data_IF_123279554804
#
_entry.id   IF_123279554804
#
_cell.length_a   1.000
_cell.length_b   1.000
_cell.length_c   1.000
_cell.angle_alpha   90.00
_cell.angle_beta   90.00
_cell.angle_gamma   90.00
#
_symmetry.space_group_name_H-M   'P 1'
#
loop_
_entity.id
_entity.type
_entity.pdbx_description
1 polymer ?
#
# COMPACT_ATOMS: atom_id res chain seq x y z
N UNK A 1 -15.53 -9.52 1.51
CA UNK A 1 -14.64 -8.02 0.68
C UNK A 1 -13.71 -8.64 0.30
N UNK A 2 -13.39 -8.82 -0.31
CA UNK A 2 -12.15 -9.31 -1.45
C UNK A 2 -11.01 -7.89 -1.01
N UNK A 3 -9.34 -8.91 -1.18
CA UNK A 3 -8.16 -7.60 -0.89
C UNK A 3 -7.63 -8.16 -1.73
N UNK A 4 -6.82 -7.30 -2.69
CA UNK A 4 -5.44 -7.39 -3.89
C UNK A 4 -4.37 -7.05 -2.92
N UNK A 5 -3.44 -7.82 -2.90
CA UNK A 5 -1.92 -7.36 -2.59
C UNK A 5 -0.73 -7.13 -3.21
N UNK A 6 -0.57 -5.70 -3.54
CA UNK A 6 0.35 -5.85 -4.51
C UNK A 6 1.52 -6.03 -4.07
N UNK A 7 2.32 -7.52 -4.45
CA UNK A 7 3.36 -8.35 -4.22
C UNK A 7 4.61 -8.34 -5.51
N UNK A 8 4.11 -8.04 -6.07
CA UNK A 8 4.96 -7.82 -7.56
C UNK A 8 6.01 -7.34 -7.94
N UNK A 9 6.47 -6.33 -7.09
CA UNK A 9 7.40 -4.78 -7.02
C UNK A 9 8.86 -5.88 -7.19
N UNK A 10 9.66 -5.01 -8.08
CA UNK A 10 11.12 -5.36 -8.53
C UNK A 10 11.85 -5.17 -7.15
N UNK A 11 11.40 -4.86 -6.09
CA UNK A 11 12.76 -5.01 -4.83
C UNK A 11 13.73 -3.99 -5.00
N UNK A 12 13.77 -2.89 -5.90
CA UNK A 12 14.99 -2.01 -6.15
C UNK A 12 15.84 -1.93 -5.08
N UNK A 13 15.35 -1.13 -4.43
CA UNK A 13 15.75 -0.61 -3.30
C UNK A 13 15.84 -1.43 -1.68
N UNK A 14 15.83 -2.25 -1.96
CA UNK A 14 15.53 -4.08 -0.99
C UNK A 14 17.19 -4.48 -1.71
N UNK A 15 17.60 -4.49 -2.78
CA UNK A 15 18.56 -5.20 -3.82
C UNK A 15 19.54 -4.39 -3.17
N UNK A 16 19.55 -2.69 -3.75
CA UNK A 16 20.25 -2.17 -3.10
C UNK A 16 21.47 -2.49 -2.07
N UNK A 17 22.83 -2.59 -2.28
CA UNK A 17 23.88 -2.86 -1.32
C UNK A 17 23.28 -1.90 0.11
N UNK A 18 24.10 -2.15 1.27
CA UNK A 18 23.34 -1.40 2.32
C UNK A 18 24.51 -1.46 3.33
N UNK A 19 25.54 -1.29 3.62
CA UNK A 19 27.14 -1.95 4.40
C UNK A 19 26.11 -1.43 5.93
N UNK A 20 25.57 -0.79 6.19
CA UNK A 20 25.43 -0.82 7.38
C UNK A 20 24.03 -1.54 8.11
N UNK A 21 22.97 -1.96 7.10
CA UNK A 21 22.10 -3.03 7.16
C UNK A 21 22.55 -4.29 7.72
N UNK A 22 21.92 -4.70 9.39
CA UNK A 22 22.24 -5.58 9.79
C UNK A 22 21.45 -7.15 9.66
N UNK A 23 21.71 -7.80 8.84
CA UNK A 23 20.51 -8.68 8.19
C UNK A 23 20.97 -9.80 8.21
N UNK A 24 20.54 -10.99 8.56
CA UNK A 24 21.00 -12.85 9.06
C UNK A 24 20.93 -13.01 7.53
N UNK A 25 21.21 -14.20 7.52
CA UNK A 25 21.98 -14.83 6.16
C UNK A 25 20.38 -14.73 5.06
N UNK A 26 19.66 -15.64 6.00
CA UNK A 26 18.07 -15.88 5.21
C UNK A 26 17.17 -14.61 4.58
N UNK A 27 17.74 -13.05 5.96
CA UNK A 27 16.86 -12.02 5.39
C UNK A 27 17.76 -11.47 3.84
N UNK A 28 18.99 -11.46 3.98
CA UNK A 28 20.36 -11.40 2.72
C UNK A 28 19.83 -11.90 1.56
N UNK A 29 19.45 -13.26 1.45
CA UNK A 29 18.99 -13.89 0.10
C UNK A 29 17.66 -13.78 -0.08
N UNK A 30 16.71 -13.38 0.63
CA UNK A 30 15.49 -12.63 0.27
C UNK A 30 15.57 -11.40 -0.25
N UNK A 31 16.25 -10.22 0.67
CA UNK A 31 16.67 -9.11 0.16
C UNK A 31 17.42 -9.15 -1.21
N UNK A 32 18.34 -10.08 -1.49
CA UNK A 32 19.09 -10.42 -3.38
C UNK A 32 17.73 -10.63 -4.23
N UNK A 33 16.84 -11.85 -3.62
CA UNK A 33 16.02 -11.85 -5.01
C UNK A 33 15.06 -10.90 -4.79
N UNK A 34 14.96 -9.86 -4.29
CA UNK A 34 13.88 -8.68 -4.19
C UNK A 34 12.76 -8.81 -3.57
N UNK A 35 12.71 -9.94 -3.09
CA UNK A 35 11.29 -10.81 -2.11
C UNK A 35 11.08 -9.89 -1.25
N UNK A 36 11.07 -9.06 -1.17
CA UNK A 36 10.37 -8.07 0.26
C UNK A 36 9.63 -8.40 1.12
N UNK A 37 8.55 -9.02 0.87
CA UNK A 37 7.50 -9.59 1.28
C UNK A 37 8.03 -10.48 1.90
N UNK A 38 8.43 -11.62 1.25
CA UNK A 38 9.00 -12.88 1.96
C UNK A 38 10.38 -12.33 2.57
N UNK A 39 10.65 -11.67 3.14
CA UNK A 39 11.83 -11.18 4.39
C UNK A 39 11.68 -11.90 5.31
N UNK A 40 12.37 -12.66 6.18
CA UNK A 40 11.86 -13.15 7.88
C UNK A 40 11.99 -12.06 8.69
N UNK A 41 10.47 -11.80 9.35
CA UNK A 41 10.84 -11.11 10.85
C UNK A 41 10.23 -11.95 12.04
N UNK A 42 10.82 -12.34 12.69
CA UNK A 42 10.95 -13.42 13.53
C UNK A 42 10.68 -14.60 13.26
N UNK A 43 11.35 -14.98 12.13
CA UNK A 43 11.30 -16.28 11.37
C UNK A 43 10.06 -16.31 10.88
N UNK A 44 9.16 -15.84 10.37
CA UNK A 44 8.05 -15.52 9.60
C UNK A 44 8.49 -15.09 8.81
N UNK A 45 7.78 -15.02 7.15
CA UNK A 45 7.89 -14.05 6.53
C UNK A 45 6.80 -12.54 6.60
N UNK A 46 7.35 -11.56 6.44
CA UNK A 46 6.56 -10.31 6.46
C UNK A 46 5.00 -10.42 6.14
N UNK A 47 4.90 -10.74 5.27
CA UNK A 47 3.71 -10.70 4.44
C UNK A 47 2.51 -11.99 5.18
N UNK A 48 3.32 -12.82 6.06
CA UNK A 48 2.08 -13.64 6.80
C UNK A 48 1.64 -12.37 8.31
N UNK A 49 2.42 -11.91 8.46
CA UNK A 49 2.11 -10.60 9.26
C UNK A 49 0.70 -9.37 8.32
N UNK A 50 0.70 -9.30 7.18
CA UNK A 50 0.25 -8.64 6.28
C UNK A 50 -0.72 -9.36 5.76
N UNK A 51 -0.79 -10.97 5.52
CA UNK A 51 -1.98 -11.23 5.73
C UNK A 51 -3.28 -11.62 6.54
N UNK A 52 -2.45 -12.06 7.86
CA UNK A 52 -2.89 -11.96 9.21
C UNK A 52 -3.93 -11.01 9.87
N UNK A 53 -2.87 -9.57 9.57
CA UNK A 53 -3.69 -8.04 9.79
C UNK A 53 -5.34 -8.03 8.64
N UNK A 54 -5.39 -8.64 7.34
CA UNK A 54 -6.41 -8.88 6.43
C UNK A 54 -7.39 -9.45 7.22
N UNK A 55 -7.05 -10.74 7.29
CA UNK A 55 -8.05 -11.77 7.92
C UNK A 55 -8.60 -11.13 9.55
N UNK A 56 -8.17 -10.53 10.78
CA UNK A 56 -8.34 -9.61 11.57
C UNK A 56 -9.18 -8.53 11.21
N UNK A 57 -8.92 -8.36 9.67
CA UNK A 57 -10.06 -6.99 9.18
C UNK A 57 -10.69 -7.86 8.89
N UNK A 58 -11.28 -8.55 8.84
CA UNK A 58 -12.34 -9.98 8.12
C UNK A 58 -12.40 -10.08 6.59
N UNK A 59 -11.43 -10.00 6.13
CA UNK A 59 -11.06 -10.30 4.97
C UNK A 59 -10.41 -11.85 5.05
N UNK A 60 -11.73 -12.26 4.14
CA UNK A 60 -10.64 -13.93 3.80
C UNK A 60 -10.19 -14.17 2.46
N UNK A 61 -10.62 -13.52 1.28
CA UNK A 61 -10.54 -13.84 0.02
C UNK A 61 -9.14 -13.08 -0.60
N UNK A 62 -7.94 -13.08 -0.35
CA UNK A 62 -7.24 -12.67 -1.26
C UNK A 62 -6.62 -13.18 -2.14
N UNK A 63 -6.28 -11.65 -3.05
CA UNK A 63 -5.50 -12.12 -4.71
C UNK A 63 -3.62 -11.47 -4.06
N UNK A 64 -2.86 -12.44 -4.17
CA UNK A 64 -1.56 -11.64 -4.35
C UNK A 64 -1.26 -11.71 -5.61
N UNK A 65 -0.90 -10.18 -6.23
CA UNK A 65 -0.55 -9.97 -7.51
C UNK A 65 1.00 -9.98 -7.56
N UNK A 66 1.41 -11.31 -7.83
CA UNK A 66 2.76 -11.38 -8.07
C UNK A 66 3.69 -11.85 -9.64
N UNK A 67 4.68 -11.46 -9.96
CA UNK A 67 5.39 -12.18 -11.27
C UNK A 67 5.13 -13.47 -11.61
N UNK A 68 5.52 -13.67 -12.65
CA UNK A 68 6.12 -15.10 -13.15
C UNK A 68 6.58 -15.91 -12.58
N UNK A 69 7.80 -14.78 -12.17
CA UNK A 69 8.97 -15.51 -11.84
C UNK A 69 8.76 -15.81 -10.05
N UNK A 70 7.68 -15.54 -9.30
CA UNK A 70 7.86 -15.32 -7.83
C UNK A 70 7.31 -17.27 -7.72
N UNK A 71 8.03 -18.46 -7.73
CA UNK A 71 7.77 -19.10 -7.51
C UNK A 71 7.75 -20.10 -6.28
N UNK A 72 9.07 -19.18 -5.58
CA UNK A 72 9.88 -19.59 -4.27
C UNK A 72 8.53 -19.03 -2.99
N UNK A 73 7.81 -17.70 -3.59
CA UNK A 73 6.51 -17.52 -2.98
C UNK A 73 5.18 -18.37 -2.73
N UNK A 74 4.63 -18.54 -4.52
CA UNK A 74 3.79 -19.73 -4.42
C UNK A 74 3.96 -20.69 -3.99
N UNK A 75 5.07 -21.15 -3.70
CA UNK A 75 5.39 -22.69 -3.33
C UNK A 75 5.22 -22.27 -1.69
N UNK A 76 5.99 -21.72 -1.05
CA UNK A 76 5.75 -21.12 0.93
C UNK A 76 4.64 -21.14 0.63
N UNK A 77 3.60 -20.73 0.00
CA UNK A 77 1.65 -20.34 1.01
C UNK A 77 1.05 -21.97 0.24
N UNK A 78 1.61 -22.56 -1.03
CA UNK A 78 1.41 -24.14 -1.21
C UNK A 78 1.27 -24.81 -0.25
N UNK A 79 2.94 -25.00 0.68
CA UNK A 79 3.15 -25.32 1.32
C UNK A 79 2.88 -25.91 3.29
N UNK A 80 2.25 -23.67 2.91
CA UNK A 80 2.34 -23.56 4.25
C UNK A 80 0.46 -22.56 4.24
N UNK A 81 -0.60 -23.20 3.76
CA UNK A 81 -1.64 -22.56 3.48
C UNK A 81 -2.67 -21.80 4.60
N UNK A 82 -2.64 -20.72 4.24
CA UNK A 82 -3.24 -19.63 5.17
C UNK A 82 -4.66 -20.43 6.18
N UNK A 83 -5.00 -20.76 6.88
CA UNK A 83 -5.72 -20.90 7.75
C UNK A 83 -6.99 -20.20 7.75
N UNK A 84 -6.91 -18.55 7.52
CA UNK A 84 -8.28 -18.11 7.86
C UNK A 84 -8.21 -17.37 6.31
N UNK A 85 -7.20 -17.51 4.98
CA UNK A 85 -7.50 -16.69 4.02
C UNK A 85 -7.67 -18.00 2.50
N UNK A 86 -8.53 -17.69 2.17
CA UNK A 86 -8.40 -18.57 0.63
C UNK A 86 -7.76 -17.16 -0.42
N UNK A 87 -6.36 -17.72 -0.66
CA UNK A 87 -5.50 -17.21 -1.01
C UNK A 87 -5.21 -17.54 -2.24
N UNK A 88 -5.38 -16.67 -3.15
CA UNK A 88 -5.04 -16.72 -4.84
C UNK A 88 -3.98 -15.86 -4.91
N UNK A 89 -3.27 -16.66 -6.10
CA UNK A 89 -2.17 -15.94 -7.09
C UNK A 89 -2.64 -15.56 -8.36
N UNK A 90 -2.36 -14.21 -8.34
CA UNK A 90 -2.28 -13.41 -9.68
C UNK A 90 -1.51 -13.07 -10.68
N UNK A 91 -1.29 -13.27 -11.64
CA UNK A 91 0.83 -13.36 -12.82
C UNK A 91 0.06 -11.35 -12.87
N UNK A 92 0.91 -10.40 -12.82
CA UNK A 92 1.08 -9.30 -13.48
C UNK A 92 2.33 -9.65 -14.46
N UNK A 93 2.58 -9.86 -15.41
CA UNK A 93 3.23 -10.78 -16.46
C UNK A 93 4.85 -9.30 -16.61
N UNK A 94 4.22 -8.12 -16.74
CA UNK A 94 5.51 -7.17 -16.70
C UNK A 94 5.57 -6.74 -15.30
N UNK A 95 6.84 -5.74 -14.78
CA UNK A 95 6.66 -4.90 -13.97
C UNK A 95 5.90 -3.24 -14.23
N UNK A 96 5.06 -3.28 -15.17
CA UNK A 96 4.54 -1.92 -15.61
C UNK A 96 3.92 -0.86 -14.46
N UNK A 97 4.04 -1.10 -13.43
CA UNK A 97 3.48 -0.03 -12.17
C UNK A 97 2.28 -0.84 -11.47
N UNK A 98 2.13 0.19 -10.35
CA UNK A 98 1.21 0.20 -9.43
C UNK A 98 -0.41 0.06 -9.95
N UNK A 99 -0.93 0.69 -10.71
CA UNK A 99 -2.13 0.98 -11.71
C UNK A 99 -2.32 -0.69 -12.60
N UNK A 100 -1.12 -0.64 -12.87
CA UNK A 100 -1.19 -2.03 -13.78
C UNK A 100 -1.21 -3.52 -13.09
N UNK A 101 -0.88 -3.37 -11.95
CA UNK A 101 -0.82 -4.95 -10.71
C UNK A 101 -2.60 -4.89 -10.69
N UNK A 102 -3.05 -3.68 -10.12
CA UNK A 102 -4.46 -3.33 -9.90
C UNK A 102 -5.21 -3.84 -10.88
N UNK A 103 -5.03 -3.73 -12.05
CA UNK A 103 -5.84 -4.03 -13.51
C UNK A 103 -5.41 -5.10 -13.33
N UNK A 104 -4.55 -6.13 -13.26
CA UNK A 104 -4.51 -7.35 -13.23
C UNK A 104 -5.06 -8.00 -12.79
N UNK A 105 -5.85 -7.59 -11.48
CA UNK A 105 -6.88 -7.85 -10.72
C UNK A 105 -8.28 -8.31 -11.16
N UNK A 106 -8.85 -7.89 -12.06
CA UNK A 106 -10.01 -6.93 -12.91
C UNK A 106 -10.78 -8.61 -12.83
N UNK A 107 -9.99 -9.47 -13.45
CA UNK A 107 -11.12 -10.64 -14.04
C UNK A 107 -11.26 -11.43 -12.01
N UNK A 108 -10.32 -11.67 -11.41
CA UNK A 108 -10.19 -11.89 -10.17
C UNK A 108 -11.51 -11.63 -9.77
N UNK A 109 -11.57 -10.13 -9.66
CA UNK A 109 -12.37 -9.47 -8.50
C UNK A 109 -13.83 -9.42 -9.20
N UNK A 110 -14.06 -9.88 -10.22
CA UNK A 110 -15.63 -10.20 -10.80
C UNK A 110 -16.27 -9.46 -10.96
N UNK A 111 -16.43 -8.00 -10.38
CA UNK A 111 -17.05 -7.11 -10.45
C UNK A 111 -17.23 -6.03 -8.66
N UNK A 112 -16.68 -6.89 -7.87
CA UNK A 112 -16.95 -6.96 -6.54
C UNK A 112 -15.83 -5.92 -5.81
N UNK A 113 -16.50 -5.27 -5.12
CA UNK A 113 -15.70 -4.16 -4.39
C UNK A 113 -14.38 -5.02 -3.51
N UNK A 114 -13.41 -4.34 -3.96
CA UNK A 114 -12.08 -4.93 -2.78
C UNK A 114 -11.24 -3.63 -2.46
N UNK A 115 -10.24 -4.43 -1.31
CA UNK A 115 -9.06 -4.03 -0.82
C UNK A 115 -8.36 -3.54 -1.91
N UNK A 116 -7.15 -2.83 -1.93
CA UNK A 116 -5.82 -2.79 -3.01
C UNK A 116 -4.84 -2.07 -1.66
N UNK A 117 -3.84 -3.07 -1.70
CA UNK A 117 -2.53 -2.75 -0.12
C UNK A 117 -1.45 -3.55 -0.50
N UNK A 118 -0.30 -2.80 -0.38
CA UNK A 118 0.79 -2.94 -1.08
C UNK A 118 1.52 -3.96 0.21
N UNK A 119 2.15 -5.21 -0.03
CA UNK A 119 2.87 -6.37 0.26
C UNK A 119 3.85 -5.90 1.54
N UNK A 120 4.52 -4.92 1.02
CA UNK A 120 5.53 -4.36 2.08
C UNK A 120 4.80 -3.41 2.63
N UNK A 121 3.84 -3.12 3.19
CA UNK A 121 3.40 -2.24 4.61
C UNK A 121 2.38 -3.35 5.04
N UNK A 122 2.66 -2.72 6.11
CA UNK A 122 1.25 -3.63 7.71
C UNK A 122 0.62 -2.36 8.20
N UNK A 123 -0.36 -2.87 7.73
CA UNK A 123 -1.34 -1.99 8.06
C UNK A 123 -2.10 -1.81 9.71
N UNK A 124 -2.96 -1.20 10.03
CA UNK A 124 -3.65 -1.76 11.66
C UNK A 124 -4.59 -2.22 11.04
N UNK A 125 -4.98 -3.17 11.60
CA UNK A 125 -6.02 -4.04 11.28
C UNK A 125 -7.64 -3.71 11.40
N UNK A 126 -7.66 -2.89 12.46
CA UNK A 126 -8.59 -1.89 12.89
C UNK A 126 -9.04 -1.01 11.46
N UNK A 127 -8.09 -0.23 10.89
CA UNK A 127 -7.99 0.59 10.33
C UNK A 127 -8.38 0.18 8.97
N UNK A 128 -7.79 -0.85 8.43
CA UNK A 128 -8.45 -2.10 7.43
C UNK A 128 -9.84 -2.51 7.16
N UNK A 129 -10.70 -2.84 8.70
CA UNK A 129 -11.62 -2.90 8.88
C UNK A 129 -12.38 -2.09 8.56
N UNK A 130 -12.12 -0.92 9.15
CA UNK A 130 -13.03 0.47 8.91
C UNK A 130 -12.88 0.59 7.62
N UNK A 131 -11.66 0.58 6.32
CA UNK A 131 -12.14 0.89 5.16
C UNK A 131 -12.57 -0.10 4.59
N UNK A 132 -13.27 -1.49 5.03
CA UNK A 132 -13.48 -2.57 4.49
C UNK A 132 -14.93 -2.47 4.55
N UNK A 133 -15.62 -1.42 5.66
CA UNK A 133 -16.69 -1.24 5.99
C UNK A 133 -17.39 -0.74 4.89
N UNK A 134 -16.77 0.48 4.54
CA UNK A 134 -17.28 1.54 3.73
C UNK A 134 -18.02 1.04 2.40
N UNK A 135 -19.04 1.66 1.97
CA UNK A 135 -19.91 1.09 0.75
C UNK A 135 -19.77 2.18 -0.42
N UNK A 136 -18.80 2.72 -0.20
CA UNK A 136 -18.14 3.81 -1.39
C UNK A 136 -16.69 3.70 -1.62
N UNK A 137 -16.20 4.10 -2.68
CA UNK A 137 -14.76 4.10 -2.76
C UNK A 137 -14.05 4.88 -1.79
N UNK A 138 -12.57 4.50 -1.44
CA UNK A 138 -12.31 5.30 -0.43
C UNK A 138 -10.54 5.05 -0.47
N UNK A 139 -9.74 5.47 0.77
CA UNK A 139 -8.52 5.21 1.08
C UNK A 139 -8.76 5.86 2.92
N UNK A 140 -7.40 5.05 3.12
CA UNK A 140 -6.79 5.23 4.37
C UNK A 140 -6.09 6.47 4.45
N UNK A 141 -6.42 7.86 4.94
CA UNK A 141 -5.71 8.99 4.66
C UNK A 141 -4.93 8.97 6.32
N UNK A 142 -3.69 8.98 6.33
CA UNK A 142 -3.06 9.50 7.31
C UNK A 142 -2.37 10.38 7.90
N UNK A 143 -1.77 10.78 8.44
CA UNK A 143 -1.25 12.44 9.20
C UNK A 143 0.46 11.76 9.36
N UNK A 144 1.17 12.72 8.61
CA UNK A 144 2.27 12.71 8.38
C UNK A 144 3.00 12.20 9.37
N UNK A 145 2.67 13.31 10.77
CA UNK A 145 3.48 13.37 11.96
C UNK A 145 2.79 12.10 12.77
N UNK A 146 2.32 11.30 12.44
CA UNK A 146 1.65 10.60 13.44
C UNK A 146 2.18 9.04 12.48
N UNK A 147 2.44 8.99 11.34
CA UNK A 147 3.36 7.94 10.77
C UNK A 147 4.74 7.75 11.28
N UNK A 148 5.44 9.18 11.32
CA UNK A 148 6.56 8.97 12.02
C UNK A 148 6.99 8.80 13.45
N UNK A 149 6.29 9.47 13.76
CA UNK A 149 6.02 9.18 15.58
C UNK A 149 5.79 7.51 15.67
N UNK A 150 4.31 7.06 14.75
CA UNK A 150 4.14 5.48 15.31
C UNK A 150 4.77 4.60 14.72
N UNK A 151 5.29 4.47 13.19
CA UNK A 151 5.19 3.71 12.22
C UNK A 151 7.09 3.66 12.52
N UNK A 152 7.78 2.82 11.10
CA UNK A 152 9.21 3.12 11.37
C UNK A 152 9.64 3.93 10.30
N UNK A 153 8.79 5.21 9.84
CA UNK A 153 8.70 5.87 8.23
C UNK A 153 9.55 7.01 9.06
N UNK A 154 10.61 7.34 8.40
CA UNK A 154 11.68 8.68 8.79
C UNK A 154 11.17 9.71 8.10
N UNK A 155 10.99 10.96 8.59
CA UNK A 155 10.37 12.27 8.51
C UNK A 155 10.90 12.29 6.65
N UNK A 156 12.04 12.16 6.33
CA UNK A 156 12.63 11.83 4.89
C UNK A 156 12.11 11.35 4.01
N UNK A 157 11.70 9.91 4.65
CA UNK A 157 11.04 8.90 3.53
C UNK A 157 9.75 9.33 3.27
N UNK A 158 8.56 10.32 3.98
CA UNK A 158 7.63 10.68 3.59
C UNK A 158 7.24 11.54 2.31
N UNK A 159 8.71 11.88 1.91
CA UNK A 159 8.41 12.48 0.47
C UNK A 159 8.10 11.86 -0.52
N UNK A 160 8.46 10.10 -0.38
CA UNK A 160 8.36 9.11 -1.14
C UNK A 160 6.38 9.00 -1.21
N UNK A 161 6.06 9.30 -0.55
CA UNK A 161 4.44 9.06 -0.46
C UNK A 161 3.13 10.13 -1.20
N UNK A 162 2.39 9.71 -1.68
CA UNK A 162 1.58 10.95 -2.44
C UNK A 162 0.61 11.91 -1.06
N UNK A 163 0.68 13.04 -1.72
CA UNK A 163 0.16 14.00 -0.57
C UNK A 163 -1.38 14.11 -0.85
N UNK A 164 -2.34 14.18 -0.01
CA UNK A 164 -3.43 13.85 -0.32
C UNK A 164 -4.35 15.59 0.01
N UNK A 165 -4.97 15.99 -0.94
CA UNK A 165 -6.41 16.89 -0.34
C UNK A 165 -7.24 16.71 -0.18
N UNK A 166 -8.09 16.99 0.71
CA UNK A 166 -9.72 16.32 1.00
C UNK A 166 -10.41 17.75 1.34
N UNK A 167 -11.53 17.60 0.55
CA UNK A 167 -12.46 18.65 0.82
C UNK A 167 -13.32 18.71 2.04
N UNK A 168 -14.28 19.70 2.21
CA UNK A 168 -14.50 19.62 3.41
C UNK A 168 -15.98 18.94 3.48
N UNK A 169 -16.57 17.93 2.72
CA UNK A 169 -16.92 16.81 2.78
C UNK A 169 -16.37 15.52 3.31
N UNK A 170 -14.85 15.62 3.24
CA UNK A 170 -14.32 14.75 2.99
C UNK A 170 -13.99 13.59 2.78
N UNK A 171 -14.03 13.95 0.90
CA UNK A 171 -13.35 13.27 -0.19
C UNK A 171 -11.89 13.32 -0.80
N UNK A 172 -11.49 12.54 -1.13
CA UNK A 172 -10.28 13.01 -1.62
C UNK A 172 -10.75 14.47 -2.76
N UNK A 173 -10.41 15.53 -2.69
CA UNK A 173 -10.29 16.23 -4.11
C UNK A 173 -9.21 16.52 -4.91
N UNK A 174 -7.65 16.23 -4.54
CA UNK A 174 -5.95 15.87 -4.87
C UNK A 174 -5.46 14.94 -4.80
N UNK A 175 -4.79 14.67 -5.45
CA UNK A 175 -3.57 13.15 -4.94
C UNK A 175 -2.43 13.95 -5.95
N UNK A 176 -1.08 14.03 -5.01
CA UNK A 176 -0.50 13.97 -5.90
C UNK A 176 0.84 13.49 -5.32
N UNK A 177 1.85 12.46 -6.58
CA UNK A 177 2.64 11.62 -6.01
C UNK A 177 3.90 12.46 -6.07
N UNK A 178 4.82 12.21 -4.99
CA UNK A 178 5.89 12.35 -5.03
C UNK A 178 6.07 13.66 -5.36
N UNK A 179 5.54 14.79 -4.44
CA UNK A 179 5.53 16.25 -4.27
C UNK A 179 7.30 16.59 -4.88
N UNK A 180 7.71 17.49 -5.27
CA UNK A 180 8.66 18.15 -4.97
C UNK A 180 9.01 18.57 -3.89
N UNK A 181 7.99 19.27 -2.74
CA UNK A 181 8.19 19.59 -1.60
C UNK A 181 7.19 19.48 -0.78
N UNK A 182 7.40 18.39 0.48
CA UNK A 182 6.07 18.20 1.21
C UNK A 182 5.51 19.10 1.72
N UNK A 183 6.45 20.62 2.14
CA UNK A 183 5.88 21.39 3.42
C UNK A 183 5.35 22.44 2.54
N UNK A 184 5.39 22.46 1.13
CA UNK A 184 5.16 23.33 0.24
C UNK A 184 3.47 22.88 0.39
N UNK A 185 2.69 24.32 0.31
CA UNK A 185 1.26 23.91 0.62
C UNK A 185 0.88 23.67 -1.01
N UNK A 186 0.22 22.46 -1.12
CA UNK A 186 -0.18 22.10 -2.63
C UNK A 186 -1.22 23.63 -2.93
N UNK A 187 -0.39 24.59 -3.83
CA UNK A 187 -1.01 25.44 -4.31
C UNK A 187 -2.15 25.05 -5.03
N UNK A 188 -3.21 25.43 -4.16
CA UNK A 188 -4.41 25.20 -4.87
C UNK A 188 -4.90 26.40 -5.90
N UNK A 189 -5.54 26.80 -6.87
CA UNK A 189 -6.24 27.45 -7.30
C UNK A 189 -7.34 27.88 -6.18
N UNK A 190 -7.17 29.08 -5.58
CA UNK A 190 -7.92 29.51 -4.04
C UNK A 190 -9.29 29.85 -4.71
N UNK A 191 -10.44 29.17 -5.01
CA UNK A 191 -11.36 29.83 -5.18
C UNK A 191 -11.94 30.42 -3.55
N UNK A 192 -12.28 31.42 -3.35
CA UNK A 192 -12.65 32.05 -2.49
C UNK A 192 -13.77 31.83 -1.73
N UNK A 193 -13.43 31.77 -0.33
CA UNK A 193 -14.22 31.59 0.30
C UNK A 193 -14.44 30.36 1.47
N UNK A 194 -13.14 29.11 1.10
CA UNK A 194 -13.20 28.22 2.82
C UNK A 194 -12.16 28.59 3.87
N UNK A 195 -12.72 28.48 5.05
CA UNK A 195 -12.39 28.93 6.70
C UNK A 195 -11.39 27.83 6.55
N UNK A 196 -10.21 27.58 6.19
CA UNK A 196 -9.11 27.10 6.08
C UNK A 196 -7.47 26.95 6.70
N UNK A 197 -7.71 28.20 7.52
CA UNK A 197 -6.68 28.36 8.17
C UNK A 197 -5.74 27.62 9.20
N UNK A 198 -7.11 26.92 9.83
CA UNK A 198 -6.51 25.68 11.05
C UNK A 198 -6.00 24.33 10.16
N UNK A 199 -6.08 24.08 8.95
CA UNK A 199 -5.32 22.80 8.64
C UNK A 199 -4.17 22.96 8.04
N UNK A 200 -3.65 23.84 7.91
CA UNK A 200 -2.24 24.08 7.49
C UNK A 200 -0.96 23.32 8.28
N UNK A 201 -1.37 22.77 9.53
CA UNK A 201 -0.54 22.13 10.10
C UNK A 201 -0.36 20.40 10.19
N UNK A 202 -1.80 19.77 8.93
CA UNK A 202 -1.96 18.83 9.03
C UNK A 202 -1.54 18.20 7.87
N UNK A 203 -0.27 17.47 7.26
CA UNK A 203 -0.42 16.76 5.74
C UNK A 203 -0.52 15.57 5.36
N UNK A 204 -1.79 15.63 5.03
CA UNK A 204 -2.55 13.46 4.70
C UNK A 204 -1.64 13.30 3.75
N UNK A 205 -1.23 12.17 4.01
CA UNK A 205 -0.14 11.07 3.13
C UNK A 205 -1.49 10.11 2.88
N UNK A 206 -1.23 9.00 1.34
CA UNK A 206 -1.84 7.63 1.28
C UNK A 206 -0.44 6.81 1.14
N UNK A 207 -0.14 5.79 1.89
CA UNK A 207 0.05 5.08 2.21
C UNK A 207 -0.27 3.54 0.85
N UNK A 208 -0.89 3.83 0.02
CA UNK A 208 -1.56 3.16 -1.32
C UNK A 208 -2.67 2.05 -0.14
N UNK A 209 -3.10 2.91 0.45
CA UNK A 209 -3.98 1.25 1.33
C UNK A 209 -5.58 1.78 0.76
N UNK A 210 -6.67 1.43 -0.33
CA UNK A 210 -7.50 1.30 -1.19
C UNK A 210 -8.84 0.98 -0.78
N UNK A 211 -10.04 1.36 -0.95
CA UNK A 211 -11.11 0.41 -1.25
C UNK A 211 -11.73 1.03 -2.86
N UNK A 212 -11.77 -0.09 -3.62
CA UNK A 212 -12.21 0.34 -4.66
C UNK A 212 -13.35 -0.44 -5.38
N UNK A 213 -14.35 -0.20 -6.38
CA UNK A 213 -14.81 -1.16 -7.49
C UNK A 213 -14.71 -0.68 -8.29
N UNK A 214 -15.16 -1.58 -9.32
CA UNK A 214 -14.91 -1.22 -10.81
C UNK A 214 -14.79 -0.87 -11.60
N UNK A 215 -15.08 0.27 -11.10
CA UNK A 215 -14.64 1.92 -12.01
C UNK A 215 -12.92 2.34 -12.12
N UNK A 216 -12.67 1.94 -10.84
CA UNK A 216 -10.71 2.17 -10.91
C UNK A 216 -9.97 1.10 -11.89
N UNK A 217 -10.73 0.06 -12.90
CA UNK A 217 -10.42 -0.53 -13.45
C UNK A 217 -10.13 0.10 -14.99
N UNK A 218 -11.44 1.23 -15.06
CA UNK A 218 -11.66 2.33 -16.78
C UNK A 218 -10.28 3.10 -16.73
N UNK A 219 -10.11 3.31 -15.35
CA UNK A 219 -8.84 4.84 -14.87
C UNK A 219 -7.50 4.27 -15.30
N UNK A 220 -7.16 2.53 -14.63
CA UNK A 220 -5.65 1.92 -14.62
C UNK A 220 -5.73 1.34 -16.27
N UNK A 221 -6.68 1.25 -16.88
CA UNK A 221 -6.17 1.39 -18.19
C UNK A 221 -5.61 2.15 -19.30
N UNK A 222 -6.29 3.41 -18.44
CA UNK A 222 -6.32 4.95 -19.54
C UNK A 222 -5.43 5.54 -18.97
N UNK A 223 -4.83 5.79 -17.88
CA UNK A 223 -3.85 6.54 -17.51
C UNK A 223 -2.65 6.57 -18.53
N UNK A 224 -1.67 7.86 -18.32
CA UNK A 224 -0.51 7.63 -18.92
C UNK A 224 0.62 7.23 -18.18
N UNK A 225 1.51 6.68 -18.48
CA UNK A 225 2.93 6.63 -18.17
C UNK A 225 3.24 7.90 -17.46
N UNK A 226 4.03 7.55 -16.04
CA UNK A 226 4.61 8.68 -15.70
C UNK A 226 5.93 9.12 -16.02
N UNK A 227 6.48 10.12 -15.82
CA UNK A 227 7.88 10.06 -15.75
C UNK A 227 9.19 9.64 -16.12
N UNK A 228 8.87 8.14 -14.57
CA UNK A 228 9.41 6.64 -14.67
C UNK A 228 9.47 5.93 -15.88
N UNK A 229 8.21 6.01 -16.55
CA UNK A 229 7.81 5.12 -17.45
C UNK A 229 7.05 4.52 -16.80
N UNK A 230 5.84 3.91 -15.58
CA UNK A 230 5.40 3.38 -15.10
C UNK A 230 3.45 4.00 -14.96
N UNK A 231 2.82 2.71 -15.21
CA UNK A 231 1.71 3.28 -14.48
C UNK A 231 1.50 3.73 -13.12
N UNK A 232 1.38 4.57 -12.18
CA UNK A 232 0.95 4.89 -11.07
C UNK A 232 -0.37 4.78 -10.53
N UNK A 233 -0.58 3.86 -9.65
CA UNK A 233 -1.93 3.83 -8.98
C UNK A 233 -2.75 5.59 -8.57
N UNK A 234 -2.25 5.71 -7.80
CA UNK A 234 -2.07 7.38 -7.59
C UNK A 234 -2.72 8.27 -8.90
N UNK A 235 -1.92 8.21 -9.78
CA UNK A 235 -2.12 8.99 -11.01
C UNK A 235 -3.78 7.94 -11.41
N UNK A 236 -3.93 7.11 -11.65
CA UNK A 236 -4.93 6.35 -12.38
C UNK A 236 -6.51 6.88 -10.86
N UNK A 237 -6.35 6.90 -9.40
CA UNK A 237 -7.11 7.05 -8.87
C UNK A 237 -7.20 9.30 -9.05
N UNK A 238 -6.04 9.86 -9.41
CA UNK A 238 -6.31 11.08 -9.87
C UNK A 238 -7.12 11.14 -11.55
N UNK A 239 -6.75 10.46 -12.08
CA UNK A 239 -7.94 9.80 -13.39
C UNK A 239 -9.40 9.61 -12.69
N UNK A 240 -10.04 8.81 -12.10
CA UNK A 240 -11.14 8.41 -11.69
C UNK A 240 -12.06 9.04 -10.95
N UNK A 241 -11.33 10.43 -10.24
CA UNK A 241 -11.48 11.46 -9.35
C UNK A 241 -12.01 12.62 -10.63
N UNK A 242 -11.45 12.76 -11.82
CA UNK A 242 -11.88 13.56 -12.84
C UNK A 242 -12.57 13.12 -13.61
N UNK A 243 -13.08 11.78 -13.34
CA UNK A 243 -14.54 11.56 -13.85
C UNK A 243 -15.87 10.73 -12.82
N UNK A 244 -15.51 11.72 -11.99
CA UNK A 244 -16.16 11.97 -11.17
C UNK A 244 -16.49 10.91 -10.08
N UNK A 245 -15.73 9.79 -9.94
CA UNK A 245 -15.30 8.89 -8.93
C UNK A 245 -15.01 9.48 -7.75
N UNK A 246 -16.04 9.71 -6.74
CA UNK A 246 -15.38 10.11 -5.34
C UNK A 246 -15.20 9.14 -4.60
N UNK A 247 -13.41 9.41 -3.82
CA UNK A 247 -12.95 8.50 -3.44
C UNK A 247 -13.28 9.13 -1.27
N UNK A 248 -13.90 8.57 -0.09
CA UNK A 248 -14.24 8.69 1.12
C UNK A 248 -12.55 8.55 1.98
N UNK A 249 -12.06 9.91 1.91
CA UNK A 249 -10.69 10.45 3.18
C UNK A 249 -10.87 9.72 4.33
N UNK A 250 -10.68 8.22 4.78
CA UNK A 250 -11.10 7.90 5.80
C UNK A 250 -9.80 7.94 6.57
N UNK A 251 -9.99 8.92 7.95
CA UNK A 251 -8.78 9.28 8.42
C UNK A 251 -8.50 8.10 9.41
N UNK A 252 -6.75 8.42 8.94
CA UNK A 252 -6.33 6.66 9.55
C UNK A 252 -4.88 6.89 10.86
N UNK A 253 -5.05 6.28 12.07
CA UNK A 253 -3.79 6.68 12.94
C UNK A 253 -3.73 5.36 13.08
N UNK A 254 -2.14 5.13 13.80
CA UNK A 254 -1.96 4.11 14.46
C UNK A 254 0.04 3.35 13.39
N UNK A 255 0.30 2.78 14.23
CA UNK A 255 1.83 2.27 13.10
C UNK A 255 1.53 1.92 11.95
N UNK A 256 1.97 2.01 10.72
CA UNK A 256 2.49 1.90 9.73
C UNK A 256 3.52 1.43 9.56
N UNK A 257 3.82 -0.08 9.77
CA UNK A 257 5.67 -0.58 9.16
C UNK A 257 5.82 -0.92 7.71
N UNK A 258 6.50 0.22 7.41
CA UNK A 258 7.13 -0.38 6.11
C UNK A 258 8.60 -1.23 6.00
N UNK A 259 8.54 -2.49 5.11
CA UNK A 259 9.46 -3.00 5.01
C UNK A 259 10.19 -2.48 3.52
N UNK A 260 10.63 -1.42 2.80
CA UNK A 260 10.90 -1.11 1.84
C UNK A 260 12.10 -1.32 1.32
N UNK A 261 13.21 -1.03 2.03
CA UNK A 261 14.97 -1.14 2.70
C UNK A 261 15.42 -2.01 3.15
N UNK A 262 16.55 -2.45 3.27
CA UNK A 262 17.42 -3.66 4.19
C UNK A 262 17.55 -3.14 5.61
N UNK A 263 17.71 -1.54 5.63
CA UNK A 263 17.68 -0.95 7.36
C UNK A 263 16.40 -1.61 7.90
N UNK A 264 15.30 -1.24 7.14
CA UNK A 264 14.11 -1.49 7.99
C UNK A 264 13.81 -2.65 8.94
N UNK A 265 14.40 -3.81 8.29
CA UNK A 265 14.37 -5.20 8.87
C UNK A 265 14.56 -5.44 10.11
N UNK A 266 15.51 -4.50 10.89
CA UNK A 266 15.90 -4.68 11.94
C UNK A 266 14.39 -3.40 13.45
N UNK A 267 14.05 -2.75 12.94
CA UNK A 267 12.92 -2.56 13.18
C UNK A 267 11.47 -2.86 13.08
N UNK A 268 12.02 -3.16 12.36
CA UNK A 268 10.35 -4.05 11.77
C UNK A 268 10.43 -5.39 12.70
N UNK A 269 10.99 -6.07 13.05
CA UNK A 269 11.78 -6.95 13.85
C UNK A 269 11.33 -6.91 15.44
N UNK A 270 11.64 -5.56 15.67
CA UNK A 270 11.74 -5.15 17.30
C UNK A 270 10.34 -4.70 17.62
N UNK A 271 9.56 -4.23 16.51
CA UNK A 271 8.15 -3.60 16.82
C UNK A 271 7.10 -5.06 16.64
N UNK A 272 8.07 -6.14 16.00
CA UNK A 272 6.76 -7.37 15.83
C UNK A 272 7.11 -8.31 16.62
N UNK A 273 8.31 -7.95 17.83
CA UNK A 273 8.28 -9.08 18.93
C UNK A 273 7.32 -9.41 19.19
N UNK A 274 7.34 -10.76 19.73
CA UNK A 274 5.75 -11.56 20.18
C UNK A 274 4.77 -11.04 19.30
N UNK A 275 4.83 -10.91 18.67
CA UNK A 275 3.81 -11.28 17.33
C UNK A 275 3.56 -11.90 16.58
N UNK A 276 2.52 -12.89 16.93
CA UNK A 276 2.13 -14.35 16.07
C UNK A 276 1.74 -14.03 15.14
N UNK A 277 1.67 -14.02 13.88
CA UNK A 277 0.68 -13.73 12.34
C UNK A 277 0.55 -15.17 12.65
N UNK A 278 -1.02 -15.33 12.02
CA UNK A 278 -2.30 -15.84 12.02
C UNK A 278 -3.12 -15.87 10.84
N UNK A 279 -2.28 -16.05 9.20
CA UNK A 279 -3.09 -15.74 8.27
C UNK A 279 -4.06 -16.60 8.13
#
# INVERSE_FOLDING_TARGET
MKAVVLARGLGTRMRAADPDARLTERQRAAADAGLKAMIPVNGRPFLDYVLSALADAGLAQVALIVSPQHDDLRRHYDESRPARIDLSFVVQPEARGTADAVLAAASWTAGDPFLAINADNLYPAAALARLAALHEPGLLAFERDDLVRTGNIPAERIRAFAVLDVDDEGYLARIVEKPASIDAPVELPRESGSHRADRQDHVLVSMNCWRFDARIFDACRDVARSPRGEFELPDAVALATSRGVRFRALPAAGPVLDLSRRADAADVERRLAGAEPRP
#
